data_IF_823498315089
#
_entry.id   IF_823498315089
#
_cell.length_a   1.000
_cell.length_b   1.000
_cell.length_c   1.000
_cell.angle_alpha   90.00
_cell.angle_beta   90.00
_cell.angle_gamma   90.00
#
_symmetry.space_group_name_H-M   'P 1'
#
loop_
_entity.id
_entity.type
_entity.pdbx_description
1 polymer ?
#
# COMPACT_ATOMS: atom_id res chain seq x y z
N UNK A 1 -15.78 10.82 -4.91
CA UNK A 1 -15.86 9.93 -3.92
C UNK A 1 -15.86 10.63 -3.11
N UNK A 2 -16.21 10.78 -1.76
CA UNK A 2 -16.64 11.21 -0.35
C UNK A 2 -15.33 11.15 -0.11
N UNK A 3 -14.56 11.75 0.89
CA UNK A 3 -13.48 11.46 1.46
C UNK A 3 -14.29 11.75 3.12
N UNK A 4 -14.64 9.94 3.48
CA UNK A 4 -15.20 10.32 4.86
C UNK A 4 -13.94 9.94 6.00
N UNK A 5 -14.09 10.75 6.29
CA UNK A 5 -12.58 10.99 7.32
C UNK A 5 -12.87 10.00 8.72
N UNK A 6 -13.11 8.61 8.49
CA UNK A 6 -13.90 8.16 9.52
C UNK A 6 -12.50 7.46 9.98
N UNK A 7 -12.18 8.37 11.14
CA UNK A 7 -10.82 7.91 11.77
C UNK A 7 -11.47 7.00 12.81
N UNK A 8 -11.40 5.51 12.47
CA UNK A 8 -11.68 5.02 13.64
C UNK A 8 -10.24 5.17 14.46
N UNK A 9 -10.50 4.94 15.60
CA UNK A 9 -9.64 5.06 16.46
C UNK A 9 -9.22 3.60 17.04
N UNK A 10 -8.22 2.90 16.27
CA UNK A 10 -7.75 2.02 16.62
C UNK A 10 -6.38 1.99 17.33
N UNK A 11 -6.52 1.05 18.76
CA UNK A 11 -5.60 1.31 19.53
C UNK A 11 -4.86 -0.24 19.55
N UNK A 12 -3.54 -0.25 19.38
CA UNK A 12 -3.15 -1.71 19.56
C UNK A 12 -2.02 -1.48 21.46
N UNK A 13 -2.43 -1.23 22.12
CA UNK A 13 -2.05 -0.72 23.29
C UNK A 13 -2.01 -2.66 24.06
N UNK A 14 -2.63 -2.88 23.82
CA UNK A 14 -3.05 -4.25 24.55
C UNK A 14 -2.16 -5.47 24.07
N UNK A 15 -1.84 -5.17 22.74
CA UNK A 15 -0.90 -6.03 21.87
C UNK A 15 0.31 -5.54 22.39
N UNK A 16 0.90 -4.15 22.00
CA UNK A 16 1.95 -4.13 23.12
C UNK A 16 2.99 -4.21 24.41
N UNK A 17 1.53 -4.21 25.16
CA UNK A 17 2.06 -4.13 26.49
C UNK A 17 2.03 -6.26 26.49
N UNK A 18 1.66 -7.11 25.45
CA UNK A 18 2.02 -8.76 25.50
C UNK A 18 3.26 -8.75 25.05
N UNK A 19 4.00 -7.72 24.75
CA UNK A 19 5.44 -7.66 23.84
C UNK A 19 5.39 -7.48 21.89
N UNK A 20 4.34 -7.67 21.88
CA UNK A 20 4.32 -7.07 20.34
C UNK A 20 4.60 -5.94 19.74
N UNK A 21 5.66 -5.90 18.58
CA UNK A 21 6.48 -4.84 18.23
C UNK A 21 5.81 -5.22 16.30
N UNK A 22 5.02 -3.90 16.25
CA UNK A 22 4.81 -3.99 14.79
C UNK A 22 5.38 -3.55 13.97
N UNK A 23 6.01 -4.54 12.53
CA UNK A 23 6.89 -3.80 12.05
C UNK A 23 6.64 -2.58 11.24
N UNK A 24 7.51 -1.72 10.55
CA UNK A 24 6.82 -0.55 10.17
C UNK A 24 6.01 -0.74 8.77
N UNK A 25 5.02 0.07 8.70
CA UNK A 25 3.96 0.53 7.72
C UNK A 25 4.97 -0.12 6.21
N UNK A 26 5.60 0.96 6.12
CA UNK A 26 6.52 0.98 5.24
C UNK A 26 6.92 -0.44 4.35
N UNK A 27 7.90 -1.03 5.48
CA UNK A 27 8.21 -2.69 5.37
C UNK A 27 7.40 -3.48 4.74
N UNK A 28 6.28 -3.42 5.25
CA UNK A 28 4.84 -3.91 5.52
C UNK A 28 4.64 -3.93 4.10
N UNK A 29 3.90 -3.05 3.24
CA UNK A 29 4.07 -2.61 2.02
C UNK A 29 4.71 -3.03 0.74
N UNK A 30 5.86 -3.31 1.54
CA UNK A 30 6.93 -2.92 0.28
C UNK A 30 7.39 -4.67 0.08
N UNK A 31 6.90 -5.38 1.04
CA UNK A 31 7.04 -7.05 1.27
C UNK A 31 5.77 -6.96 0.18
N UNK A 32 4.39 -6.77 0.68
CA UNK A 32 3.42 -7.17 -0.12
C UNK A 32 3.46 -6.93 -1.44
N UNK A 33 3.86 -5.81 -1.95
CA UNK A 33 3.68 -5.59 -3.34
C UNK A 33 4.75 -6.45 -4.41
N UNK A 34 6.18 -6.97 -3.37
CA UNK A 34 7.24 -8.06 -4.24
C UNK A 34 6.62 -9.08 -4.29
N UNK A 35 5.68 -9.58 -3.18
CA UNK A 35 4.78 -11.05 -3.23
C UNK A 35 3.63 -10.95 -4.49
N UNK A 36 3.24 -9.84 -4.65
CA UNK A 36 2.49 -9.42 -5.55
C UNK A 36 2.63 -9.47 -7.03
N UNK A 37 4.16 -9.05 -7.30
CA UNK A 37 4.93 -9.03 -8.29
C UNK A 37 5.31 -10.52 -9.12
N UNK A 38 6.04 -11.13 -7.91
CA UNK A 38 6.48 -12.16 -8.19
C UNK A 38 6.20 -12.93 -9.02
N UNK A 39 4.54 -13.80 -8.89
CA UNK A 39 3.35 -14.62 -9.87
C UNK A 39 2.70 -13.36 -11.17
N UNK A 40 3.25 -12.29 -11.24
CA UNK A 40 2.92 -11.55 -12.42
C UNK A 40 1.31 -10.59 -11.89
N UNK A 41 0.60 -10.51 -10.48
CA UNK A 41 -0.27 -10.36 -10.81
C UNK A 41 -0.42 -8.59 -10.68
N UNK A 42 0.67 -8.20 -10.39
CA UNK A 42 0.48 -6.59 -10.31
C UNK A 42 0.89 -6.05 -12.30
N UNK A 43 0.76 -6.96 -13.06
CA UNK A 43 0.95 -6.78 -14.38
C UNK A 43 -0.65 -6.77 -15.16
N UNK A 44 -0.56 -5.58 -15.96
CA UNK A 44 -2.07 -5.57 -16.67
C UNK A 44 -1.73 -6.92 -18.01
N UNK A 45 -2.47 -6.65 -18.78
CA UNK A 45 -2.42 -7.71 -20.35
C UNK A 45 -1.28 -7.21 -21.23
N UNK A 46 -0.77 -6.43 -20.94
CA UNK A 46 0.08 -5.63 -21.79
C UNK A 46 1.73 -5.99 -21.28
N UNK A 47 1.66 -6.48 -20.16
CA UNK A 47 2.59 -6.78 -19.38
C UNK A 47 3.33 -5.13 -18.24
N UNK A 48 2.57 -4.19 -18.52
CA UNK A 48 2.69 -3.07 -18.05
C UNK A 48 2.39 -3.00 -16.75
N UNK A 49 2.80 -2.49 -15.40
CA UNK A 49 2.49 -2.21 -13.71
C UNK A 49 0.93 -1.54 -13.93
N UNK A 50 -0.02 -3.07 -13.36
CA UNK A 50 -1.45 -2.71 -12.83
C UNK A 50 -1.76 -1.47 -12.23
N UNK A 51 -1.01 -1.62 -10.93
CA UNK A 51 -1.14 -0.04 -9.94
C UNK A 51 -0.72 1.01 -10.58
N UNK A 52 -1.03 1.34 -11.63
CA UNK A 52 -1.16 2.85 -12.12
C UNK A 52 -1.24 3.97 -11.10
N UNK A 53 -0.68 5.15 -11.01
CA UNK A 53 -1.16 6.13 -10.92
C UNK A 53 -2.33 7.05 -11.45
N UNK A 54 -3.62 7.48 -10.81
CA UNK A 54 -4.17 7.82 -12.28
C UNK A 54 -3.29 9.36 -13.15
N UNK A 55 -4.18 9.01 -14.23
CA UNK A 55 -3.11 9.90 -15.75
C UNK A 55 -2.51 11.20 -14.97
N UNK A 56 -3.46 11.47 -14.05
CA UNK A 56 -3.12 13.85 -13.68
C UNK A 56 -1.75 13.20 -12.92
N UNK A 57 -1.68 11.87 -12.46
CA UNK A 57 -0.12 12.04 -11.13
C UNK A 57 0.99 11.69 -11.87
N UNK A 58 0.76 10.93 -13.65
CA UNK A 58 1.85 10.64 -14.12
C UNK A 58 1.99 11.51 -14.94
N UNK A 59 1.29 12.66 -15.60
CA UNK A 59 1.67 13.68 -16.47
C UNK A 59 2.63 14.94 -15.62
N UNK A 60 2.76 14.86 -14.17
CA UNK A 60 3.29 15.50 -13.06
C UNK A 60 4.64 15.31 -13.03
N UNK A 61 5.44 13.91 -13.40
CA UNK A 61 6.63 13.27 -12.78
C UNK A 61 7.50 13.46 -13.66
N UNK A 62 7.29 14.55 -15.03
CA UNK A 62 8.10 14.34 -16.06
C UNK A 62 8.63 15.92 -16.30
N UNK A 63 8.38 17.03 -15.19
CA UNK A 63 8.79 18.39 -14.80
C UNK A 63 10.34 18.49 -13.81
#
# INVERSE_FOLDING_TARGET
MVDVDYKVYTTSDKLNNLGWQPRKLEETLTDSVEYFERPGLLQDADGEPSCRLPYFYRVNAEE
#
